data_IF_031039582371
#
_entry.id   IF_031039582371
#
_cell.length_a   1.000
_cell.length_b   1.000
_cell.length_c   1.000
_cell.angle_alpha   90.00
_cell.angle_beta   90.00
_cell.angle_gamma   90.00
#
_symmetry.space_group_name_H-M   'P 1'
#
loop_
_entity.id
_entity.type
_entity.pdbx_description
1 polymer ?
#
# COMPACT_ATOMS: atom_id res chain seq x y z
N UNK A 1 -0.43 -1.64 -8.60
CA UNK A 1 0.75 -1.77 -8.69
C UNK A 1 0.67 -1.94 -10.45
N UNK A 2 0.00 -2.45 -10.96
CA UNK A 2 -0.02 -2.65 -12.67
C UNK A 2 0.14 -1.37 -13.40
N UNK A 3 -1.40 -0.36 -12.99
CA UNK A 3 -1.06 1.04 -12.97
C UNK A 3 0.18 1.71 -13.17
N UNK A 4 0.47 1.53 -12.36
CA UNK A 4 1.63 2.67 -11.79
C UNK A 4 3.02 1.91 -12.48
N UNK A 5 2.91 0.78 -13.09
CA UNK A 5 4.16 0.36 -14.34
C UNK A 5 3.49 1.00 -15.27
N UNK A 6 2.23 1.04 -15.92
CA UNK A 6 1.92 1.63 -17.22
C UNK A 6 1.63 3.12 -16.95
N UNK A 7 2.53 3.56 -15.95
CA UNK A 7 2.12 5.15 -15.90
C UNK A 7 0.47 5.57 -15.82
N UNK A 8 -0.41 4.63 -15.38
CA UNK A 8 -1.63 5.31 -15.77
C UNK A 8 -2.39 5.19 -14.21
N UNK A 9 -1.56 5.46 -12.78
CA UNK A 9 -2.20 5.56 -11.43
C UNK A 9 -2.74 6.96 -11.23
N UNK A 10 -2.45 7.76 -11.96
CA UNK A 10 -3.76 8.79 -11.74
C UNK A 10 -5.70 8.60 -12.09
N UNK A 11 -6.04 6.92 -13.20
CA UNK A 11 -7.15 6.54 -13.49
C UNK A 11 -7.71 6.23 -12.40
N UNK A 12 -7.54 6.17 -11.56
CA UNK A 12 -8.04 5.52 -10.36
C UNK A 12 -8.40 7.11 -9.28
N UNK A 13 -9.61 6.70 -8.39
CA UNK A 13 -9.28 7.61 -7.51
C UNK A 13 -8.68 7.24 -5.74
N UNK A 14 -7.51 7.86 -6.05
CA UNK A 14 -7.01 7.32 -4.80
C UNK A 14 -7.52 7.68 -3.24
N UNK A 15 -7.96 8.87 -3.44
CA UNK A 15 -8.22 9.40 -2.15
C UNK A 15 -9.76 8.41 -1.20
N UNK A 16 -10.55 7.40 -2.36
CA UNK A 16 -11.70 6.73 -2.43
C UNK A 16 -10.97 4.89 -1.80
N UNK A 17 -9.71 4.74 -2.75
CA UNK A 17 -9.08 4.02 -1.82
C UNK A 17 -8.56 3.86 -1.18
N UNK A 18 -7.73 4.77 -0.62
CA UNK A 18 -7.46 5.39 0.45
C UNK A 18 -8.08 4.83 1.76
N UNK A 19 -9.12 5.15 1.49
CA UNK A 19 -10.06 5.22 2.59
C UNK A 19 -10.75 3.99 2.67
N UNK A 20 -11.01 3.07 1.73
CA UNK A 20 -11.40 1.73 1.92
C UNK A 20 -10.10 0.71 1.92
N UNK A 21 -8.58 1.34 2.00
CA UNK A 21 -7.28 1.00 2.39
C UNK A 21 -7.49 0.71 4.53
N UNK A 22 -8.16 2.46 4.61
CA UNK A 22 -8.09 2.39 5.81
C UNK A 22 -9.21 1.47 7.14
N UNK A 23 -10.34 1.36 6.37
CA UNK A 23 -11.27 0.36 6.69
C UNK A 23 -11.27 -0.76 7.07
N UNK A 24 -10.15 -1.46 6.45
CA UNK A 24 -9.80 -3.02 6.85
C UNK A 24 -8.70 -2.71 7.87
N UNK A 25 -8.04 -2.02 8.47
CA UNK A 25 -7.31 -1.94 9.54
C UNK A 25 -7.71 -2.19 10.95
N UNK A 26 -7.39 -3.15 11.75
CA UNK A 26 -7.88 -3.57 13.43
C UNK A 26 -7.25 -2.42 14.05
N UNK A 27 -8.07 -1.75 14.32
CA UNK A 27 -7.78 -0.89 15.70
C UNK A 27 -7.33 -1.11 16.53
N UNK A 28 -7.63 -2.64 16.81
CA UNK A 28 -6.86 -2.53 18.28
C UNK A 28 -6.11 -3.45 18.40
N UNK A 29 -5.59 -4.88 17.54
CA UNK A 29 -4.25 -5.53 17.08
C UNK A 29 -3.39 -4.79 16.30
N UNK A 30 -4.08 -3.70 14.94
CA UNK A 30 -3.08 -3.58 13.95
C UNK A 30 -2.78 -4.51 12.97
N UNK A 31 -2.53 -4.34 11.95
CA UNK A 31 -2.26 -5.09 10.51
C UNK A 31 -3.84 -5.00 9.74
N UNK A 32 -3.86 -5.50 8.30
CA UNK A 32 -5.20 -5.03 7.70
C UNK A 32 -5.52 -6.23 7.11
N UNK A 33 -6.60 -6.60 7.09
CA UNK A 33 -7.53 -7.90 6.36
C UNK A 33 -7.89 -7.68 4.68
N UNK A 34 -8.40 -8.92 4.03
CA UNK A 34 -8.89 -8.23 2.88
C UNK A 34 -10.24 -7.70 2.57
N UNK A 35 -10.52 -7.62 3.89
CA UNK A 35 -12.02 -6.29 3.82
C UNK A 35 -12.03 -6.06 4.89
N UNK A 36 -13.01 -5.23 5.52
CA UNK A 36 -13.97 -4.14 6.80
C UNK A 36 -13.95 -5.70 7.17
N UNK A 37 -14.06 -5.52 8.85
CA UNK A 37 -14.35 -6.48 9.46
C UNK A 37 -13.86 -8.24 9.61
N UNK A 38 -12.72 -8.37 8.92
CA UNK A 38 -12.28 -9.09 9.00
C UNK A 38 -11.15 -9.72 9.53
N UNK A 39 -10.30 -10.33 10.26
CA UNK A 39 -9.32 -10.93 10.92
C UNK A 39 -7.85 -10.36 10.40
N UNK A 40 -7.32 -9.34 10.54
CA UNK A 40 -5.47 -9.40 9.63
C UNK A 40 -4.77 -10.25 9.83
N UNK A 41 -4.25 -10.12 8.61
CA UNK A 41 -3.24 -11.16 8.58
C UNK A 41 -1.74 -10.33 7.63
N UNK A 42 -0.20 -10.99 7.69
CA UNK A 42 0.89 -10.10 7.29
C UNK A 42 0.83 -10.36 5.74
N UNK A 43 0.08 -10.95 5.37
CA UNK A 43 0.09 -10.27 3.83
C UNK A 43 -0.89 -9.56 3.40
N UNK A 44 -1.89 -9.05 3.70
CA UNK A 44 -2.55 -8.55 3.00
C UNK A 44 -2.07 -7.10 4.06
N UNK A 45 -1.61 -7.07 5.29
CA UNK A 45 -0.97 -5.76 5.84
C UNK A 45 0.21 -5.32 4.53
N UNK A 46 1.15 -6.32 4.16
CA UNK A 46 1.94 -5.92 3.25
C UNK A 46 1.55 -5.31 2.31
N UNK A 47 0.36 -5.76 1.10
CA UNK A 47 0.06 -4.80 0.23
C UNK A 47 -1.03 -3.86 0.16
N UNK A 48 -1.56 -3.84 1.53
CA UNK A 48 -2.38 -2.41 2.20
C UNK A 48 -1.09 -1.43 1.93
N UNK A 49 -0.27 -1.51 3.03
CA UNK A 49 0.94 -0.57 3.25
C UNK A 49 1.60 -0.23 1.78
N UNK A 50 1.61 -1.17 0.90
CA UNK A 50 2.44 -0.88 0.11
C UNK A 50 1.35 -0.26 -1.26
N UNK A 51 0.23 -0.60 -1.31
CA UNK A 51 -0.87 0.21 -1.97
C UNK A 51 -0.74 1.69 -1.32
N UNK A 52 -1.16 2.01 -0.14
CA UNK A 52 -0.86 3.39 0.41
C UNK A 52 0.46 4.15 -0.01
N UNK A 53 1.55 3.29 -0.35
CA UNK A 53 2.90 3.96 -0.71
C UNK A 53 2.98 4.67 -2.39
N UNK A 54 1.97 3.38 -3.00
CA UNK A 54 1.94 3.48 -4.46
C UNK A 54 1.51 4.94 -4.55
N UNK A 55 0.12 5.57 -3.73
CA UNK A 55 -1.30 5.89 -4.30
C UNK A 55 -0.39 7.84 -3.59
N UNK A 56 1.27 7.56 -3.29
CA UNK A 56 1.41 8.85 -2.33
C UNK A 56 0.69 9.22 -1.05
N UNK A 57 -0.01 8.90 -0.32
CA UNK A 57 -0.60 9.16 0.88
C UNK A 57 0.26 9.42 1.89
N UNK A 58 1.20 9.04 1.80
CA UNK A 58 2.49 9.46 3.19
C UNK A 58 3.88 9.80 2.81
N UNK A 59 4.19 10.86 3.60
CA UNK A 59 5.28 11.08 3.08
C UNK A 59 6.53 9.92 3.22
N UNK A 60 7.78 10.37 2.35
CA UNK A 60 8.60 9.41 2.03
C UNK A 60 9.33 9.09 3.42
N UNK A 61 9.26 10.63 4.37
CA UNK A 61 10.40 10.90 5.53
C UNK A 61 9.21 9.61 6.90
N UNK A 62 8.60 9.11 6.24
CA UNK A 62 7.55 8.37 7.36
C UNK A 62 7.79 6.82 6.95
N UNK A 63 7.61 6.45 5.12
CA UNK A 63 7.77 5.44 5.53
C UNK A 63 8.01 5.34 4.21
N UNK A 64 9.02 4.96 3.38
CA UNK A 64 10.09 4.74 2.27
C UNK A 64 9.32 4.40 1.09
N UNK A 65 9.24 4.65 0.24
CA UNK A 65 9.30 4.28 -1.24
C UNK A 65 8.98 2.82 -1.16
N UNK A 66 7.59 2.34 -1.95
CA UNK A 66 7.70 0.56 -2.81
C UNK A 66 8.13 0.82 -3.87
N UNK A 67 8.75 -0.24 -4.57
CA UNK A 67 9.24 -0.54 -6.24
C UNK A 67 8.00 -1.18 -6.36
N UNK A 68 7.42 -0.70 -7.62
CA UNK A 68 5.92 -1.12 -8.04
C UNK A 68 5.89 -2.51 -8.57
N UNK A 69 7.23 -2.85 -9.04
CA UNK A 69 7.26 -4.25 -9.98
C UNK A 69 8.19 -5.49 -8.89
N UNK A 70 8.49 -5.33 -8.08
CA UNK A 70 8.81 -5.72 -7.02
C UNK A 70 8.40 -6.33 -5.33
N UNK A 71 7.71 -4.80 -5.41
CA UNK A 71 6.69 -4.92 -3.57
C UNK A 71 7.63 -4.87 -2.67
N UNK A 72 9.59 -4.61 -3.23
CA UNK A 72 10.50 -3.92 -2.08
C UNK A 72 10.65 -2.81 -1.96
N UNK A 73 11.22 -2.25 -0.47
CA UNK A 73 11.47 -1.19 -0.48
C UNK A 73 12.70 -0.28 -1.61
N UNK A 74 12.47 0.58 -2.27
CA UNK A 74 13.05 1.46 -3.68
C UNK A 74 14.79 1.24 -3.80
N UNK A 75 14.84 1.41 -2.14
CA UNK A 75 16.52 1.98 -1.87
C UNK A 75 17.05 0.40 -1.68
N UNK A 76 16.51 -0.89 -1.85
CA UNK A 76 16.77 -2.51 -1.70
C UNK A 76 17.45 -2.52 -2.94
N UNK A 77 15.97 -2.65 -4.04
CA UNK A 77 16.22 -2.22 -4.99
C UNK A 77 17.08 -1.97 -5.96
N UNK A 78 17.70 -0.18 -5.34
CA UNK A 78 18.52 0.07 -5.91
C UNK A 78 20.51 -0.05 -5.64
N UNK A 79 20.42 -1.30 -4.70
CA UNK A 79 21.67 -1.33 -4.10
C UNK A 79 22.21 -2.87 -5.01
N UNK A 80 21.90 -3.17 -5.51
CA UNK A 80 21.51 -4.43 -6.74
C UNK A 80 22.15 -4.03 -8.17
#
# INVERSE_FOLDING_TARGET
ASLKILGKILWINSEKLSKFILAAQDDETGGCADRPGKISDSFHTLFWVAGLLLLNMYDENIIRKVNSVLCMPEYIVQRT
#
